data_IF_164986888989
#
_entry.id   IF_164986888989
#
_cell.length_a   1.000
_cell.length_b   1.000
_cell.length_c   1.000
_cell.angle_alpha   90.00
_cell.angle_beta   90.00
_cell.angle_gamma   90.00
#
_symmetry.space_group_name_H-M   'P 1'
#
loop_
_entity.id
_entity.type
_entity.pdbx_description
1 polymer ?
#
# COMPACT_ATOMS: atom_id res chain seq x y z
N UNK A 1 -13.70 -49.13 58.47
CA UNK A 1 -14.88 -48.40 59.08
C UNK A 1 -14.45 -46.67 57.89
N UNK A 2 -15.43 -46.12 57.00
CA UNK A 2 -15.53 -45.53 56.29
C UNK A 2 -15.31 -45.87 55.30
N UNK A 3 -16.79 -45.53 54.36
CA UNK A 3 -16.97 -45.99 52.62
C UNK A 3 -16.70 -44.56 52.24
N UNK A 4 -16.33 -44.50 50.81
CA UNK A 4 -16.40 -43.58 49.74
C UNK A 4 -16.97 -43.87 49.30
N UNK A 5 -18.22 -43.40 48.67
CA UNK A 5 -18.88 -43.57 47.30
C UNK A 5 -18.37 -42.58 46.14
N UNK A 6 -18.27 -43.08 45.04
CA UNK A 6 -17.65 -42.37 44.16
C UNK A 6 -19.20 -41.10 43.66
N UNK A 7 -18.71 -40.17 43.19
CA UNK A 7 -19.72 -39.84 43.02
C UNK A 7 -19.72 -39.48 41.31
N UNK A 8 -20.73 -39.60 40.46
CA UNK A 8 -20.80 -39.20 39.24
C UNK A 8 -20.67 -38.17 38.59
N UNK A 9 -19.87 -37.75 37.61
CA UNK A 9 -20.05 -37.12 37.06
C UNK A 9 -21.35 -36.88 36.06
N UNK A 10 -21.50 -35.11 35.36
CA UNK A 10 -22.95 -35.23 35.13
C UNK A 10 -23.00 -35.55 33.13
N UNK A 11 -23.58 -36.13 32.88
CA UNK A 11 -24.18 -36.43 31.30
C UNK A 11 -23.88 -34.76 30.53
N UNK A 12 -23.09 -34.54 29.06
CA UNK A 12 -23.66 -33.63 28.67
C UNK A 12 -22.86 -32.97 28.01
N UNK A 13 -21.57 -33.90 27.40
CA UNK A 13 -20.82 -33.81 26.08
C UNK A 13 -21.78 -34.36 24.98
N UNK A 14 -22.30 -33.20 24.02
CA UNK A 14 -22.80 -33.51 23.04
C UNK A 14 -22.09 -33.40 21.75
N UNK A 15 -22.03 -34.83 21.25
CA UNK A 15 -21.11 -35.54 20.34
C UNK A 15 -21.60 -35.29 18.66
N UNK A 16 -21.54 -34.00 18.21
CA UNK A 16 -21.55 -33.61 17.15
C UNK A 16 -20.53 -34.77 15.91
N UNK A 17 -21.55 -35.39 15.73
CA UNK A 17 -21.32 -36.21 14.94
C UNK A 17 -20.82 -36.00 13.49
N UNK A 18 -19.52 -35.20 12.93
CA UNK A 18 -19.02 -34.97 12.17
C UNK A 18 -19.30 -36.15 10.80
N UNK A 19 -20.71 -36.35 9.89
CA UNK A 19 -20.24 -37.07 8.69
C UNK A 19 -19.52 -36.48 8.11
N UNK A 20 -18.85 -37.28 8.18
CA UNK A 20 -17.26 -37.75 7.18
C UNK A 20 -18.10 -37.90 5.95
N UNK A 21 -18.71 -37.13 4.82
CA UNK A 21 -19.27 -37.35 3.70
C UNK A 21 -17.63 -37.68 2.86
N UNK A 22 -17.90 -39.01 2.60
CA UNK A 22 -16.56 -39.57 1.39
C UNK A 22 -17.20 -38.80 0.12
N UNK A 23 -16.54 -37.60 0.07
CA UNK A 23 -16.32 -37.18 -1.26
C UNK A 23 -15.72 -38.62 -2.35
N UNK A 24 -16.75 -39.13 -2.97
CA UNK A 24 -16.03 -40.24 -3.92
C UNK A 24 -14.77 -39.61 -4.53
N UNK A 25 -13.78 -40.14 -4.68
CA UNK A 25 -12.53 -39.55 -5.29
C UNK A 25 -12.77 -40.34 -6.81
N UNK A 26 -13.41 -39.55 -7.61
CA UNK A 26 -13.43 -40.22 -9.02
C UNK A 26 -12.58 -39.57 -9.84
N UNK A 27 -11.54 -40.52 -10.06
CA UNK A 27 -10.90 -40.37 -10.75
C UNK A 27 -10.60 -39.32 -11.82
N UNK A 28 -9.69 -38.69 -11.93
CA UNK A 28 -9.55 -37.31 -12.86
C UNK A 28 -9.70 -38.06 -13.92
N UNK A 29 -10.37 -37.70 -14.66
CA UNK A 29 -9.84 -38.55 -16.16
C UNK A 29 -8.50 -37.73 -16.76
N UNK A 30 -7.46 -38.55 -17.26
CA UNK A 30 -6.67 -38.21 -17.64
C UNK A 30 -6.50 -36.45 -18.96
N UNK A 31 -7.93 -36.75 -19.49
CA UNK A 31 -7.89 -35.35 -20.25
C UNK A 31 -8.59 -34.58 -19.52
N UNK A 32 -8.87 -34.48 -18.01
CA UNK A 32 -9.17 -32.94 -17.11
C UNK A 32 -7.84 -33.31 -16.99
N UNK A 33 -6.69 -33.77 -16.07
CA UNK A 33 -5.57 -33.24 -15.78
C UNK A 33 -4.53 -32.81 -17.14
N UNK A 34 -4.60 -33.59 -18.03
CA UNK A 34 -4.47 -33.00 -19.49
C UNK A 34 -4.88 -31.40 -19.28
N UNK A 35 -5.86 -31.38 -19.48
CA UNK A 35 -6.30 -29.64 -20.03
C UNK A 35 -6.13 -28.80 -18.79
N UNK A 36 -5.76 -29.25 -17.30
CA UNK A 36 -5.66 -28.24 -16.57
C UNK A 36 -4.37 -27.94 -16.65
N UNK A 37 -3.19 -29.04 -16.75
CA UNK A 37 -2.28 -29.09 -17.13
C UNK A 37 -1.84 -28.00 -18.70
N UNK A 38 -2.71 -28.15 -19.41
CA UNK A 38 -2.17 -27.06 -20.67
C UNK A 38 -3.26 -25.37 -19.94
N UNK A 39 -4.22 -25.73 -19.41
CA UNK A 39 -4.34 -24.38 -18.87
C UNK A 39 -3.75 -23.45 -17.70
N UNK A 40 -3.00 -23.98 -17.26
CA UNK A 40 -1.36 -23.87 -16.18
C UNK A 40 -0.27 -23.48 -16.98
N UNK A 41 -0.57 -23.93 -18.80
CA UNK A 41 0.63 -23.68 -19.25
C UNK A 41 0.18 -22.54 -20.22
N UNK A 42 -0.68 -21.52 -19.98
CA UNK A 42 -1.09 -20.36 -20.94
C UNK A 42 0.00 -19.46 -20.22
N UNK A 43 0.94 -19.20 -19.95
CA UNK A 43 1.60 -17.87 -19.69
C UNK A 43 1.49 -16.75 -20.75
N UNK A 44 0.80 -16.06 -19.82
CA UNK A 44 0.52 -14.36 -20.74
C UNK A 44 1.81 -13.70 -20.99
N UNK A 45 2.02 -13.20 -21.28
CA UNK A 45 2.67 -11.76 -21.61
C UNK A 45 1.92 -11.01 -20.29
N UNK A 46 3.19 -10.15 -19.04
CA UNK A 46 2.66 -9.44 -18.38
C UNK A 46 2.24 -10.13 -17.04
N UNK A 47 2.57 -11.31 -16.88
CA UNK A 47 1.64 -12.33 -15.99
C UNK A 47 3.34 -12.36 -14.79
N UNK A 48 2.72 -11.87 -13.43
CA UNK A 48 3.88 -12.14 -12.49
C UNK A 48 3.99 -14.01 -11.55
N UNK A 49 5.02 -14.34 -12.04
CA UNK A 49 5.51 -15.61 -11.34
C UNK A 49 6.44 -15.39 -10.46
N UNK A 50 6.60 -16.26 -9.56
CA UNK A 50 7.47 -16.55 -8.71
C UNK A 50 8.44 -18.00 -9.32
N UNK A 51 9.76 -17.15 -9.19
CA UNK A 51 10.81 -18.24 -10.22
C UNK A 51 11.80 -18.09 -8.93
N UNK A 52 12.46 -19.59 -8.72
CA UNK A 52 13.69 -19.80 -7.77
C UNK A 52 14.90 -19.41 -8.32
N UNK A 53 15.74 -18.66 -8.04
CA UNK A 53 17.41 -18.56 -8.33
C UNK A 53 18.35 -20.12 -8.13
N UNK A 54 18.26 -20.32 -9.83
CA UNK A 54 19.10 -21.29 -9.55
C UNK A 54 20.97 -21.06 -9.66
N UNK A 55 21.16 -20.29 -10.37
CA UNK A 55 22.48 -19.98 -10.35
C UNK A 55 22.62 -18.28 -10.65
N UNK A 56 23.58 -17.82 -10.06
CA UNK A 56 24.23 -15.81 -10.11
C UNK A 56 24.93 -15.95 -11.36
N UNK A 57 25.43 -15.60 -12.68
CA UNK A 57 26.56 -15.80 -13.23
C UNK A 57 26.71 -14.09 -13.55
N UNK A 58 27.95 -13.53 -14.02
CA UNK A 58 28.61 -12.34 -14.16
C UNK A 58 27.38 -11.95 -15.06
N UNK A 59 26.95 -11.75 -15.71
CA UNK A 59 25.76 -10.66 -16.48
C UNK A 59 24.36 -10.96 -16.31
N UNK A 60 23.87 -12.57 -15.62
CA UNK A 60 22.05 -12.77 -15.86
C UNK A 60 22.49 -13.70 -14.85
N UNK A 61 21.49 -13.57 -14.37
CA UNK A 61 21.02 -14.26 -13.02
C UNK A 61 19.91 -15.59 -13.64
N UNK A 62 20.25 -17.12 -13.83
CA UNK A 62 19.62 -17.83 -14.12
C UNK A 62 18.63 -18.26 -13.30
N UNK A 63 16.73 -18.16 -13.76
CA UNK A 63 16.09 -18.80 -12.83
C UNK A 63 15.34 -19.56 -13.05
N UNK A 64 14.41 -20.71 -12.52
CA UNK A 64 13.77 -21.65 -12.77
C UNK A 64 12.36 -20.84 -12.34
N UNK A 65 11.30 -20.88 -13.22
CA UNK A 65 9.95 -20.61 -12.75
C UNK A 65 8.91 -21.89 -13.18
N UNK A 66 9.01 -22.81 -13.53
CA UNK A 66 8.50 -24.13 -13.82
C UNK A 66 8.13 -23.84 -15.30
N UNK A 67 8.85 -23.33 -16.00
CA UNK A 67 9.49 -23.18 -17.60
C UNK A 67 9.24 -25.21 -18.07
N UNK A 68 9.36 -24.81 -19.50
CA UNK A 68 10.55 -25.84 -20.31
C UNK A 68 11.68 -25.46 -20.31
N UNK A 69 12.16 -24.12 -20.01
CA UNK A 69 13.34 -23.93 -20.10
C UNK A 69 13.93 -23.29 -18.91
N UNK A 70 15.39 -23.21 -18.03
CA UNK A 70 15.78 -21.92 -17.75
C UNK A 70 15.32 -20.91 -17.99
N UNK A 71 14.82 -19.76 -17.27
CA UNK A 71 14.71 -18.42 -17.96
C UNK A 71 16.29 -17.65 -17.61
N UNK A 72 16.57 -16.41 -17.80
CA UNK A 72 17.44 -15.26 -17.82
C UNK A 72 17.00 -14.27 -18.01
N UNK A 73 17.88 -13.75 -16.74
CA UNK A 73 17.40 -11.99 -15.68
C UNK A 73 18.45 -11.48 -15.67
N UNK A 74 18.54 -10.00 -16.34
CA UNK A 74 19.67 -9.40 -16.52
C UNK A 74 20.09 -9.29 -14.93
N UNK A 75 21.50 -9.20 -14.79
CA UNK A 75 22.13 -8.99 -13.50
C UNK A 75 21.81 -7.74 -12.70
N UNK A 76 21.67 -6.47 -13.69
CA UNK A 76 21.15 -5.13 -13.44
C UNK A 76 20.08 -4.79 -12.74
N UNK A 77 19.22 -5.74 -12.83
CA UNK A 77 17.91 -5.59 -12.06
C UNK A 77 18.34 -6.44 -11.15
N UNK A 78 18.81 -7.29 -10.45
CA UNK A 78 19.26 -7.45 -9.12
C UNK A 78 20.46 -6.88 -8.21
N UNK A 79 20.73 -5.80 -8.65
CA UNK A 79 21.55 -4.66 -7.87
C UNK A 79 21.02 -3.86 -6.93
N UNK A 80 21.48 -3.67 -6.15
CA UNK A 80 20.58 -2.12 -5.38
C UNK A 80 22.33 -1.25 -5.62
N UNK A 81 21.06 0.26 -5.36
CA UNK A 81 21.75 1.77 -5.60
C UNK A 81 23.20 1.47 -5.06
N UNK A 82 23.43 0.59 -4.32
CA UNK A 82 25.26 0.18 -4.30
C UNK A 82 25.73 -0.31 -5.19
N UNK A 83 25.59 -1.40 -6.55
CA UNK A 83 25.80 -1.94 -7.12
C UNK A 83 25.75 -4.02 -6.58
N UNK A 84 25.61 -3.90 -5.33
CA UNK A 84 25.55 -5.47 -4.91
C UNK A 84 24.22 -5.82 -5.35
N UNK A 85 24.47 -7.45 -5.70
CA UNK A 85 23.67 -8.42 -6.03
C UNK A 85 23.38 -8.99 -4.62
N UNK A 86 21.60 -8.64 -5.09
CA UNK A 86 20.95 -8.87 -3.72
C UNK A 86 20.21 -10.04 -3.31
N UNK A 87 20.65 -11.19 -4.43
CA UNK A 87 19.81 -12.77 -4.51
C UNK A 87 21.10 -13.57 -4.25
N UNK A 88 20.58 -14.41 -3.78
CA UNK A 88 21.73 -15.82 -3.47
C UNK A 88 20.95 -17.21 -4.62
N UNK A 89 21.52 -18.38 -4.75
CA UNK A 89 21.40 -19.34 -5.22
C UNK A 89 20.59 -20.04 -4.38
N UNK A 90 19.27 -20.50 -4.47
CA UNK A 90 17.96 -21.06 -3.79
C UNK A 90 16.80 -20.48 -3.47
N UNK A 91 16.86 -18.40 -3.21
CA UNK A 91 16.51 -17.52 -3.16
C UNK A 91 14.85 -17.51 -4.30
N UNK A 92 13.58 -17.44 -3.91
CA UNK A 92 12.21 -17.20 -4.53
C UNK A 92 12.42 -15.54 -5.21
N UNK A 93 12.22 -14.98 -6.11
CA UNK A 93 11.94 -14.02 -6.50
C UNK A 93 10.55 -13.87 -7.63
N UNK A 94 10.26 -12.68 -7.67
CA UNK A 94 8.39 -12.46 -8.48
C UNK A 94 9.56 -11.58 -9.69
N UNK A 95 8.79 -12.46 -10.55
CA UNK A 95 9.70 -11.70 -12.06
C UNK A 95 8.16 -12.20 -13.23
N UNK A 96 8.38 -10.88 -14.11
CA UNK A 96 7.40 -10.94 -14.80
C UNK A 96 7.44 -11.63 -16.49
N UNK A 97 6.67 -12.30 -17.05
CA UNK A 97 7.02 -12.26 -18.39
C UNK A 97 6.74 -11.63 -19.41
N UNK A 98 8.03 -11.10 -20.14
CA UNK A 98 8.19 -10.21 -21.08
C UNK A 98 7.65 -10.68 -22.68
N UNK A 99 8.16 -11.76 -22.16
CA UNK A 99 8.44 -12.97 -23.68
C UNK A 99 8.19 -14.09 -23.55
N UNK A 100 7.09 -14.81 -24.05
CA UNK A 100 7.31 -16.17 -23.92
C UNK A 100 7.96 -17.00 -25.04
N UNK A 101 8.35 -16.00 -25.80
CA UNK A 101 9.29 -16.79 -26.89
C UNK A 101 9.93 -15.65 -27.53
N UNK A 102 11.24 -15.90 -27.64
CA UNK A 102 12.50 -14.90 -28.44
C UNK A 102 12.39 -16.09 -29.42
N UNK A 103 12.82 -15.70 -30.74
CA UNK A 103 13.05 -16.71 -32.03
C UNK A 103 14.14 -17.66 -32.06
N UNK A 104 14.83 -17.97 -30.33
CA UNK A 104 15.81 -19.04 -30.06
C UNK A 104 14.87 -20.03 -28.91
N UNK A 105 13.73 -19.39 -28.74
CA UNK A 105 12.84 -20.41 -27.52
C UNK A 105 13.21 -20.26 -26.59
N UNK A 106 14.08 -19.22 -25.95
CA UNK A 106 14.33 -18.51 -24.95
C UNK A 106 12.94 -17.80 -24.11
N UNK A 107 12.59 -17.79 -22.85
CA UNK A 107 11.81 -16.89 -22.39
C UNK A 107 12.26 -15.83 -21.92
N UNK A 108 12.17 -14.57 -21.65
CA UNK A 108 12.59 -13.49 -20.92
C UNK A 108 11.41 -12.98 -19.91
N UNK A 109 12.27 -12.80 -19.19
CA UNK A 109 12.01 -12.73 -17.87
C UNK A 109 12.34 -11.37 -17.27
N UNK A 110 11.48 -10.50 -16.54
CA UNK A 110 12.19 -9.52 -16.04
C UNK A 110 11.36 -8.86 -14.38
N UNK A 111 12.10 -8.55 -13.85
CA UNK A 111 12.06 -8.09 -12.48
C UNK A 111 11.47 -7.15 -12.34
N UNK A 112 11.82 -5.91 -12.92
CA UNK A 112 11.85 -4.89 -12.74
C UNK A 112 10.15 -4.72 -13.23
N UNK A 113 9.63 -5.04 -14.28
CA UNK A 113 8.71 -5.30 -14.87
C UNK A 113 7.60 -5.65 -13.83
N UNK A 114 8.20 -6.71 -12.87
CA UNK A 114 7.17 -7.54 -11.83
C UNK A 114 7.06 -6.39 -10.63
N UNK A 115 8.11 -5.56 -10.23
CA UNK A 115 8.27 -4.62 -9.44
C UNK A 115 6.94 -3.20 -9.66
N UNK A 116 6.84 -3.19 -10.92
CA UNK A 116 6.32 -1.83 -11.41
C UNK A 116 4.91 -2.74 -11.11
N UNK A 117 4.51 -3.70 -12.03
CA UNK A 117 3.07 -4.54 -11.54
C UNK A 117 2.81 -4.45 -10.34
N UNK A 118 3.48 -5.02 -8.94
CA UNK A 118 3.56 -5.35 -7.70
C UNK A 118 3.12 -3.70 -7.42
N UNK A 119 4.02 -2.78 -7.50
CA UNK A 119 3.81 -1.27 -7.10
C UNK A 119 2.24 -0.91 -7.76
N UNK A 120 1.70 -1.31 -8.63
CA UNK A 120 0.45 -0.60 -9.47
C UNK A 120 -0.70 -1.20 -8.73
N UNK A 121 -0.66 -2.65 -8.58
CA UNK A 121 -1.44 -3.32 -7.32
C UNK A 121 -1.66 -2.67 -6.30
N UNK A 122 -0.57 -2.38 -5.41
CA UNK A 122 -0.56 -2.07 -4.01
C UNK A 122 -1.15 -0.55 -4.19
N UNK A 123 -0.98 0.39 -5.46
CA UNK A 123 -1.41 1.82 -5.84
C UNK A 123 -3.13 1.15 -6.13
N UNK A 124 -3.71 0.13 -6.49
CA UNK A 124 -4.92 0.13 -7.02
C UNK A 124 -6.03 -0.08 -5.46
N UNK A 125 -5.09 -1.02 -4.76
CA UNK A 125 -5.41 -1.44 -3.58
C UNK A 125 -6.09 -0.13 -2.22
N UNK A 126 -4.47 0.60 -2.46
CA UNK A 126 -4.36 1.77 -1.33
C UNK A 126 -5.30 2.70 -2.04
N UNK A 127 -5.68 2.87 -3.17
CA UNK A 127 -6.81 3.69 -3.79
C UNK A 127 -8.11 3.16 -3.25
N UNK A 128 -8.34 2.02 -3.16
CA UNK A 128 -10.15 0.91 -2.60
C UNK A 128 -9.97 1.64 -1.51
N UNK A 129 -9.16 1.02 -0.86
CA UNK A 129 -9.09 0.89 0.85
C UNK A 129 -8.76 2.19 1.39
N UNK A 130 -8.62 3.30 0.58
CA UNK A 130 -8.55 4.91 1.11
C UNK A 130 -6.80 4.71 2.15
N UNK A 131 -5.99 3.78 1.78
CA UNK A 131 -4.73 3.73 2.55
C UNK A 131 -3.59 5.02 2.23
N UNK A 132 -3.10 5.17 3.13
CA UNK A 132 -1.73 6.20 2.99
C UNK A 132 -0.72 5.59 2.18
N UNK A 133 -0.30 5.65 1.13
CA UNK A 133 0.83 5.91 0.49
C UNK A 133 2.03 6.48 1.04
N UNK A 134 3.15 5.85 1.51
CA UNK A 134 4.45 6.86 1.19
C UNK A 134 5.24 6.81 0.30
N UNK A 135 5.65 8.35 0.20
CA UNK A 135 6.32 8.69 -1.12
C UNK A 135 7.66 9.90 -0.88
N UNK A 136 8.59 9.81 -1.84
CA UNK A 136 9.42 11.17 -1.61
C UNK A 136 9.02 11.86 -3.31
N UNK A 137 9.24 13.36 -2.34
CA UNK A 137 9.04 14.47 -3.41
C UNK A 137 10.05 14.25 -4.05
N UNK A 138 10.67 14.43 -5.50
CA UNK A 138 11.74 14.19 -6.39
C UNK A 138 11.97 15.75 -6.91
N UNK A 139 10.53 16.41 -7.33
CA UNK A 139 11.52 17.72 -7.76
C UNK A 139 9.84 18.82 -8.22
N UNK A 140 10.15 20.01 -8.51
CA UNK A 140 8.78 20.27 -9.27
C UNK A 140 8.44 19.94 -10.41
N UNK A 141 7.41 20.39 -10.70
CA UNK A 141 6.68 20.70 -12.23
C UNK A 141 5.65 21.40 -12.59
N UNK A 142 5.24 22.21 -13.48
CA UNK A 142 4.39 22.64 -13.82
C UNK A 142 3.11 22.70 -13.01
N UNK A 143 2.50 23.42 -12.11
CA UNK A 143 1.67 22.97 -11.32
C UNK A 143 1.55 22.02 -10.43
N UNK A 144 2.47 21.59 -10.10
CA UNK A 144 2.45 20.49 -8.76
C UNK A 144 4.05 20.12 -8.43
N UNK A 145 4.16 18.89 -7.64
CA UNK A 145 5.15 18.19 -7.72
C UNK A 145 5.36 16.88 -8.18
N UNK A 146 6.43 16.35 -8.27
CA UNK A 146 6.69 14.94 -8.54
C UNK A 146 6.92 14.24 -7.31
N UNK A 147 6.38 13.49 -6.88
CA UNK A 147 6.52 12.33 -5.58
C UNK A 147 6.86 10.89 -6.44
N UNK A 148 7.71 10.37 -5.84
CA UNK A 148 8.53 8.57 -5.91
C UNK A 148 7.62 7.95 -5.13
N UNK A 149 7.02 7.16 -5.28
CA UNK A 149 6.17 6.06 -4.81
C UNK A 149 5.94 4.68 -4.85
N UNK A 150 6.85 3.65 -4.20
CA UNK A 150 7.30 2.37 -4.72
C UNK A 150 7.67 2.59 -6.16
N UNK A 151 8.68 3.39 -6.41
CA UNK A 151 9.49 2.86 -7.55
C UNK A 151 8.27 4.20 -8.93
N UNK A 152 7.41 4.09 -8.90
CA UNK A 152 5.94 4.95 -9.46
C UNK A 152 6.26 6.39 -9.39
N UNK A 153 6.43 7.28 -10.72
CA UNK A 153 6.52 8.68 -10.50
C UNK A 153 4.56 9.03 -10.56
N UNK A 154 4.62 9.74 -9.17
CA UNK A 154 3.12 10.43 -8.65
C UNK A 154 3.09 11.58 -8.73
N UNK A 155 2.16 11.99 -9.49
CA UNK A 155 1.46 14.06 -9.23
C UNK A 155 1.29 14.34 -8.32
N UNK A 156 1.49 15.44 -7.53
CA UNK A 156 1.21 15.92 -6.63
C UNK A 156 0.58 17.93 -7.33
N UNK A 157 -0.58 17.25 -7.08
CA UNK A 157 -1.02 19.23 -7.64
C UNK A 157 -0.40 20.34 -6.84
N UNK A 158 -0.56 21.09 -7.14
CA UNK A 158 -0.02 22.37 -5.68
C UNK A 158 -1.05 22.87 -5.01
N UNK A 159 -2.44 22.46 -5.27
CA UNK A 159 -3.65 22.66 -4.44
C UNK A 159 -3.94 21.66 -3.73
N UNK A 160 -2.96 19.94 -3.70
CA UNK A 160 -3.08 19.49 -2.99
C UNK A 160 -2.09 19.21 -2.47
N UNK A 161 -0.80 19.57 -2.30
CA UNK A 161 0.16 20.02 -1.15
C UNK A 161 -0.52 20.04 -0.16
N UNK A 162 -1.33 21.55 0.11
CA UNK A 162 -1.30 21.65 1.70
C UNK A 162 -2.69 22.05 2.11
N UNK A 163 -3.78 22.04 3.20
CA UNK A 163 -4.84 22.56 3.26
C UNK A 163 -4.78 24.57 2.79
N UNK A 164 -3.39 25.30 2.92
CA UNK A 164 -3.47 26.61 2.50
C UNK A 164 -2.62 25.99 1.03
N UNK A 165 -2.91 27.29 0.21
CA UNK A 165 -2.07 27.67 -1.13
C UNK A 165 -1.00 27.60 -0.84
N UNK A 166 0.21 26.36 -1.62
CA UNK A 166 1.45 26.77 -1.12
C UNK A 166 1.73 27.59 -2.66
N UNK A 167 2.74 28.88 -2.07
CA UNK A 167 3.33 29.70 -3.27
C UNK A 167 4.79 28.85 -3.47
N UNK A 168 5.65 28.89 -2.65
CA UNK A 168 6.70 27.87 -2.32
C UNK A 168 6.73 27.07 -2.37
N UNK A 169 7.43 25.54 -2.60
CA UNK A 169 6.88 24.01 -3.04
C UNK A 169 8.36 23.51 -2.76
N UNK A 170 9.12 24.38 -2.62
CA UNK A 170 10.41 24.03 -2.09
C UNK A 170 11.41 23.47 -0.86
N UNK A 171 10.24 23.71 0.11
CA UNK A 171 10.25 23.09 1.45
C UNK A 171 10.42 21.84 1.48
N UNK A 172 9.25 21.47 0.25
CA UNK A 172 8.80 19.97 0.25
C UNK A 172 9.80 19.19 -0.42
N UNK A 173 10.80 19.56 -0.71
CA UNK A 173 11.42 19.11 -2.41
C UNK A 173 12.69 17.82 -1.41
N UNK A 174 12.90 16.52 -1.68
CA UNK A 174 13.69 15.96 -0.79
C UNK A 174 12.74 15.33 0.51
N UNK A 175 12.14 15.36 0.79
CA UNK A 175 11.06 15.00 1.71
C UNK A 175 10.80 14.02 1.73
N UNK A 176 10.38 13.04 2.63
CA UNK A 176 9.28 12.03 2.09
C UNK A 176 7.66 12.27 3.40
N UNK A 177 6.94 12.35 2.51
CA UNK A 177 5.41 12.31 3.17
C UNK A 177 4.50 11.05 2.84
N UNK A 178 3.57 11.04 3.50
CA UNK A 178 1.93 10.19 3.15
C UNK A 178 1.47 10.81 2.47
N UNK A 179 0.43 10.14 2.09
CA UNK A 179 -0.39 10.09 0.56
C UNK A 179 -1.12 9.68 0.58
N UNK A 180 -2.43 10.38 -0.19
CA UNK A 180 -3.67 9.63 -0.15
C UNK A 180 -4.07 9.33 -1.84
N UNK A 181 -3.90 8.56 -2.65
CA UNK A 181 -4.57 8.18 -3.84
C UNK A 181 -5.34 8.98 -4.14
N UNK A 182 -5.33 9.55 -4.91
CA UNK A 182 -7.02 10.42 -5.76
C UNK A 182 -7.33 9.26 -7.01
N UNK A 183 -6.80 9.24 -8.09
CA UNK A 183 -6.27 8.75 -9.13
C UNK A 183 -5.34 7.95 -9.88
N UNK A 184 -6.05 7.30 -10.48
CA UNK A 184 -4.67 6.13 -10.99
C UNK A 184 -5.16 6.09 -12.51
N UNK A 185 -4.47 6.08 -13.41
CA UNK A 185 -4.56 5.84 -14.62
C UNK A 185 -3.28 5.02 -15.26
N UNK A 186 -3.52 3.80 -15.25
CA UNK A 186 -2.78 2.93 -16.10
C UNK A 186 -2.43 2.53 -17.30
N UNK A 187 -3.18 3.69 -18.47
CA UNK A 187 -2.62 3.54 -19.82
C UNK A 187 -1.59 4.83 -19.73
N UNK A 188 -1.76 5.68 -18.91
CA UNK A 188 -1.01 6.84 -19.30
C UNK A 188 0.55 6.73 -17.80
N UNK A 189 0.33 5.83 -17.26
CA UNK A 189 1.28 5.42 -15.75
C UNK A 189 1.17 7.24 -15.22
N UNK A 190 -0.05 7.52 -15.29
CA UNK A 190 -0.36 8.69 -14.43
C UNK A 190 -0.88 8.32 -13.03
N UNK A 191 -0.40 8.88 -11.87
CA UNK A 191 -1.08 8.81 -10.62
C UNK A 191 -1.01 9.72 -10.01
N UNK A 192 -2.05 10.61 -9.61
CA UNK A 192 -2.26 11.44 -8.91
C UNK A 192 -2.82 11.33 -7.43
N UNK A 193 -1.89 11.84 -6.32
CA UNK A 193 -1.70 11.63 -5.22
C UNK A 193 -1.88 13.44 -4.66
N UNK A 194 -2.32 13.31 -2.84
CA UNK A 194 -2.83 14.28 -2.51
C UNK A 194 -2.31 14.39 -0.48
N UNK A 195 -1.44 14.75 -0.34
CA UNK A 195 -1.01 15.54 1.01
C UNK A 195 -2.34 15.87 1.94
N UNK A 196 -2.94 17.15 0.69
CA UNK A 196 -3.84 17.73 1.64
C UNK A 196 -5.17 16.86 2.05
N UNK A 197 -5.34 15.81 1.70
CA UNK A 197 -6.40 14.83 2.09
C UNK A 197 -5.41 13.77 3.15
N UNK A 198 -5.01 13.74 3.49
CA UNK A 198 -4.04 13.42 4.69
C UNK A 198 -4.09 14.20 5.96
N UNK A 199 -3.29 15.42 5.57
CA UNK A 199 -3.44 16.86 6.89
C UNK A 199 -4.82 16.83 7.34
N UNK A 200 -5.83 17.12 6.57
CA UNK A 200 -7.25 17.53 6.89
C UNK A 200 -7.87 16.40 7.41
N UNK A 201 -7.48 15.21 6.97
CA UNK A 201 -8.20 13.70 8.14
C UNK A 201 -7.13 14.02 9.75
N UNK A 202 -6.20 14.26 9.83
CA UNK A 202 -5.20 13.97 11.25
C UNK A 202 -5.57 15.45 11.90
N UNK A 203 -6.27 16.44 11.02
CA UNK A 203 -6.80 17.81 11.70
C UNK A 203 -8.17 17.63 11.97
N UNK A 204 -9.12 16.61 11.25
CA UNK A 204 -9.93 16.15 11.74
C UNK A 204 -10.31 15.43 13.22
N UNK A 205 -9.26 14.26 13.15
CA UNK A 205 -8.98 13.84 14.38
C UNK A 205 -8.67 14.00 15.68
N UNK A 206 -7.67 15.31 15.62
CA UNK A 206 -7.09 16.31 16.43
C UNK A 206 -8.52 17.31 17.17
N UNK A 207 -9.19 17.97 15.71
CA UNK A 207 -10.44 18.66 16.16
C UNK A 207 -11.23 17.99 16.62
N UNK A 208 -11.91 16.24 16.53
CA UNK A 208 -12.77 15.79 17.55
C UNK A 208 -12.39 15.45 19.00
N UNK A 209 -11.29 14.97 18.90
CA UNK A 209 -10.45 14.81 20.22
C UNK A 209 -10.75 16.35 21.39
N UNK A 210 -10.42 17.55 20.40
CA UNK A 210 -10.37 18.61 21.06
C UNK A 210 -11.84 19.19 21.53
N UNK A 211 -12.95 18.72 20.57
CA UNK A 211 -14.06 19.08 20.98
C UNK A 211 -14.93 18.10 22.47
N UNK A 212 -14.20 16.93 22.04
CA UNK A 212 -14.67 16.01 23.62
C UNK A 212 -14.24 16.47 24.70
N UNK A 213 -13.03 17.27 24.69
CA UNK A 213 -12.63 17.81 25.88
C UNK A 213 -13.02 19.28 26.21
N UNK A 214 -13.33 19.55 25.48
CA UNK A 214 -14.30 21.13 25.67
C UNK A 214 -15.65 20.77 26.33
N UNK A 215 -15.42 20.83 27.88
CA UNK A 215 -17.01 20.99 28.22
C UNK A 215 -17.63 22.48 28.55
N UNK A 216 -18.36 23.19 28.74
CA UNK A 216 -18.89 23.93 29.38
C UNK A 216 -18.48 24.33 30.59
N UNK A 217 -17.65 25.52 30.90
CA UNK A 217 -16.99 26.37 31.99
C UNK A 217 -15.10 25.56 31.87
N UNK A 218 -14.95 25.12 30.90
CA UNK A 218 -13.75 24.79 30.69
C UNK A 218 -12.58 25.86 30.30
N UNK A 219 -11.48 25.97 31.35
CA UNK A 219 -10.44 26.75 31.24
C UNK A 219 -9.47 26.64 30.28
N UNK A 220 -9.75 27.27 28.75
CA UNK A 220 -8.72 26.64 28.00
C UNK A 220 -7.66 27.62 27.27
N UNK A 221 -6.14 28.17 27.37
CA UNK A 221 -5.69 28.87 26.57
C UNK A 221 -5.66 28.36 25.02
N UNK A 222 -6.15 30.00 24.42
CA UNK A 222 -5.67 29.89 23.14
C UNK A 222 -5.35 30.94 22.32
N UNK A 223 -4.67 31.09 21.17
CA UNK A 223 -3.89 32.59 20.97
C UNK A 223 -5.15 33.04 19.64
N UNK A 224 -4.87 34.27 19.95
CA UNK A 224 -6.14 35.40 19.52
C UNK A 224 -5.20 35.93 17.58
N UNK A 225 -5.81 34.93 16.67
CA UNK A 225 -5.66 35.19 15.43
C UNK A 225 -6.15 36.29 14.73
N UNK A 226 -7.67 36.47 14.93
CA UNK A 226 -7.61 37.78 15.03
C UNK A 226 -8.59 38.88 15.12
N UNK A 227 -8.69 39.93 14.99
CA UNK A 227 -9.60 40.83 16.15
C UNK A 227 -10.71 41.74 14.60
N UNK A 228 -12.36 41.35 15.65
CA UNK A 228 -13.43 41.91 14.14
C UNK A 228 -13.83 43.32 15.09
N UNK A 229 -14.81 43.91 14.93
CA UNK A 229 -15.97 44.78 15.34
C UNK A 229 -16.71 44.26 16.56
N UNK A 230 -16.85 42.64 16.54
CA UNK A 230 -17.80 42.14 17.05
C UNK A 230 -17.28 41.23 17.75
N UNK A 231 -15.73 40.89 18.20
CA UNK A 231 -15.14 39.94 18.75
C UNK A 231 -13.59 39.84 18.57
N UNK A 232 -13.22 38.93 19.22
CA UNK A 232 -11.59 38.38 18.89
C UNK A 232 -11.79 36.64 18.39
N UNK A 233 -11.34 36.38 17.30
CA UNK A 233 -10.93 34.62 16.70
C UNK A 233 -9.80 34.29 17.70
N UNK A 234 -9.75 33.42 18.26
CA UNK A 234 -9.40 32.58 18.90
C UNK A 234 -8.89 31.17 18.82
N UNK A 235 -7.92 30.54 18.32
CA UNK A 235 -6.97 29.51 18.14
C UNK A 235 -6.74 28.74 19.17
N UNK A 236 -7.59 27.33 19.68
CA UNK A 236 -7.62 27.02 20.52
C UNK A 236 -6.62 25.24 20.20
N UNK A 237 -5.84 25.31 19.38
CA UNK A 237 -5.33 24.25 18.65
C UNK A 237 -5.97 23.50 17.67
N UNK A 238 -6.71 24.23 16.67
CA UNK A 238 -7.32 23.46 15.73
C UNK A 238 -8.52 23.78 15.64
N UNK A 239 -9.07 24.36 16.31
CA UNK A 239 -10.96 25.17 16.27
C UNK A 239 -10.62 26.61 16.51
N UNK A 240 -11.22 26.97 15.80
CA UNK A 240 -11.32 28.69 15.95
C UNK A 240 -12.77 29.01 16.49
N UNK A 241 -12.55 29.50 18.32
CA UNK A 241 -13.47 29.69 19.11
C UNK A 241 -13.88 31.40 18.73
N UNK A 242 -14.98 31.91 18.75
CA UNK A 242 -15.27 33.64 18.95
C UNK A 242 -15.41 33.65 20.33
N UNK A 243 -14.57 34.76 20.96
CA UNK A 243 -14.99 35.61 22.20
C UNK A 243 -15.20 37.24 21.87
N UNK A 244 -16.94 37.11 21.67
CA UNK A 244 -17.68 37.98 21.75
C UNK A 244 -17.37 39.04 22.71
N UNK A 245 -17.85 40.82 21.70
CA UNK A 245 -16.92 41.56 22.31
C UNK A 245 -17.14 42.02 24.14
N UNK A 246 -18.61 41.98 23.95
CA UNK A 246 -19.54 41.93 25.39
C UNK A 246 -18.65 41.04 27.14
N UNK A 247 -17.99 39.78 26.37
CA UNK A 247 -17.11 39.06 27.16
C UNK A 247 -15.48 39.40 27.23
N UNK A 248 -15.22 40.04 26.36
CA UNK A 248 -13.80 40.83 26.44
C UNK A 248 -13.56 41.85 27.04
N UNK A 249 -14.45 42.92 27.84
CA UNK A 249 -14.27 43.96 28.43
C UNK A 249 -15.61 44.14 29.34
N UNK A 250 -15.75 44.15 30.35
CA UNK A 250 -16.26 45.13 31.51
C UNK A 250 -16.04 46.69 31.04
N UNK A 251 -16.68 47.18 30.31
CA UNK A 251 -16.62 48.53 30.34
C UNK A 251 -15.53 49.29 31.03
#
# INVERSE_FOLDING_TARGET
VFGFSPTRPPLGVLFIHSTMSNETNKPESFAELFEQSLASQEMRQGEVITAEVVRVDYNFVVVNAGLKSEAYVPIEEFKDDKGEVTVQPGDFVSVAIESVENGYGDTILSRDKAKRLAAWMNLEQALESGELVTGTVTGKVKGGLTVMTNGIRAFLPGSLVDTRPVKDTTPYEGKTFEFKVIKLDRKRNNVVVSRRAVVEANMGEERAKLLETLQEGAIVKGIVKNITDYGAFVDLGGIDGLLHITDLAWR
#
